data_IF_947014095745
#
_entry.id   IF_947014095745
#
_cell.length_a   1.000
_cell.length_b   1.000
_cell.length_c   1.000
_cell.angle_alpha   90.00
_cell.angle_beta   90.00
_cell.angle_gamma   90.00
#
_symmetry.space_group_name_H-M   'P 1'
#
loop_
_entity.id
_entity.type
_entity.pdbx_description
1 polymer ?
#
# COMPACT_ATOMS: atom_id res chain seq x y z
N UNK A 1 -13.83 7.98 5.08
CA UNK A 1 -12.34 8.13 6.46
C UNK A 1 -11.88 8.83 5.82
N UNK A 2 -11.26 9.15 6.87
CA UNK A 2 -10.10 10.28 7.21
C UNK A 2 -8.96 9.81 7.30
N UNK A 3 -7.71 10.27 6.43
CA UNK A 3 -6.55 10.13 6.21
C UNK A 3 -5.75 9.86 7.96
N UNK A 4 -4.68 8.83 7.80
CA UNK A 4 -3.81 9.47 9.02
C UNK A 4 -3.01 10.61 8.63
N UNK A 5 -3.13 11.34 9.80
CA UNK A 5 -2.69 12.72 9.35
C UNK A 5 -0.79 12.66 9.00
N UNK A 6 -0.15 11.38 9.12
CA UNK A 6 0.94 11.37 8.92
C UNK A 6 0.84 11.11 7.23
N UNK A 7 -0.03 10.70 6.33
CA UNK A 7 -0.23 10.78 4.76
C UNK A 7 -0.60 11.93 4.78
N UNK A 8 -1.10 12.82 5.13
CA UNK A 8 -1.59 14.11 4.48
C UNK A 8 -0.66 15.03 4.31
N UNK A 9 0.68 14.86 5.02
CA UNK A 9 1.76 16.01 4.69
C UNK A 9 2.33 15.42 3.33
N UNK A 10 2.38 14.32 3.32
CA UNK A 10 3.01 13.22 1.96
C UNK A 10 2.18 13.84 1.06
N UNK A 11 0.95 14.07 0.80
CA UNK A 11 0.06 14.41 -0.19
C UNK A 11 0.00 15.70 -0.25
N UNK A 12 0.30 16.64 0.49
CA UNK A 12 0.53 18.25 -0.02
C UNK A 12 1.79 18.12 -0.71
N UNK A 13 3.01 17.41 -0.34
CA UNK A 13 4.14 17.49 -0.97
C UNK A 13 3.84 16.85 -2.46
N UNK A 14 3.15 15.75 -2.55
CA UNK A 14 2.85 15.42 -4.00
C UNK A 14 2.07 16.42 -4.36
N UNK A 15 1.20 17.46 -4.10
CA UNK A 15 0.60 18.13 -4.98
C UNK A 15 1.13 18.69 -6.44
N UNK A 16 2.20 18.59 -6.40
CA UNK A 16 3.11 19.60 -7.36
C UNK A 16 3.39 18.95 -8.79
N UNK A 17 2.63 17.81 -9.13
CA UNK A 17 2.72 16.87 -10.46
C UNK A 17 3.21 15.54 -10.43
N UNK A 18 2.24 14.89 -11.61
CA UNK A 18 2.27 13.56 -11.60
C UNK A 18 4.33 13.30 -12.46
N UNK A 19 4.85 13.75 -11.83
CA UNK A 19 6.43 12.84 -12.88
C UNK A 19 6.25 11.50 -13.21
N UNK A 20 6.15 10.24 -13.87
CA UNK A 20 5.87 9.02 -13.93
C UNK A 20 7.10 8.46 -12.79
N UNK A 21 7.43 7.83 -12.07
CA UNK A 21 8.18 7.37 -11.17
C UNK A 21 8.01 5.71 -11.67
N UNK A 22 8.65 5.11 -12.19
CA UNK A 22 8.99 3.57 -11.85
C UNK A 22 8.80 3.29 -10.01
N UNK A 23 8.47 1.87 -10.43
CA UNK A 23 8.57 0.85 -9.32
C UNK A 23 9.81 1.15 -8.22
N UNK A 24 10.36 1.50 -7.27
CA UNK A 24 11.50 1.65 -5.88
C UNK A 24 11.16 0.64 -4.90
N UNK A 25 12.19 0.11 -4.71
CA UNK A 25 11.85 -0.72 -3.05
C UNK A 25 12.24 0.12 -2.44
N UNK A 26 11.46 -0.17 -1.14
CA UNK A 26 11.42 0.73 -0.27
C UNK A 26 12.42 0.32 0.74
N UNK A 27 13.61 1.02 1.57
CA UNK A 27 14.16 0.43 2.82
C UNK A 27 13.76 -0.97 3.32
N UNK A 28 14.53 -1.67 3.83
CA UNK A 28 14.28 -2.96 4.75
C UNK A 28 13.46 -2.15 6.05
N UNK A 29 12.92 -3.08 6.69
CA UNK A 29 12.26 -2.36 8.15
C UNK A 29 13.69 -2.22 9.30
N UNK A 30 13.21 -1.26 9.93
CA UNK A 30 14.66 -1.36 11.23
C UNK A 30 14.19 -2.40 12.17
N UNK A 31 15.50 -2.94 12.24
CA UNK A 31 16.02 -3.70 13.31
C UNK A 31 15.51 -2.60 15.27
N UNK A 32 15.45 -3.23 16.02
CA UNK A 32 15.65 -2.84 17.55
C UNK A 32 16.99 -2.25 17.79
N UNK A 33 17.58 -1.36 17.96
CA UNK A 33 18.46 -0.89 18.32
C UNK A 33 19.13 -1.40 19.72
N UNK A 34 18.83 -2.41 20.83
CA UNK A 34 19.04 -3.01 21.72
C UNK A 34 17.61 -3.47 22.60
N UNK A 35 17.93 -4.31 23.90
CA UNK A 35 17.08 -4.92 24.44
C UNK A 35 16.65 -4.07 24.48
N UNK A 36 15.01 -4.08 24.55
CA UNK A 36 13.49 -3.29 25.10
C UNK A 36 14.00 -1.89 24.07
N UNK A 37 14.62 -1.85 23.18
CA UNK A 37 15.04 -0.60 22.18
C UNK A 37 13.99 -1.05 20.91
N UNK A 38 12.78 -0.80 21.11
CA UNK A 38 11.82 -1.15 19.60
C UNK A 38 11.70 0.10 18.80
N UNK A 39 11.97 -0.13 17.45
CA UNK A 39 12.10 1.38 16.09
C UNK A 39 10.54 1.14 16.37
N UNK A 40 10.40 2.89 15.80
CA UNK A 40 8.83 3.15 15.41
C UNK A 40 8.58 2.46 13.69
N UNK A 41 7.67 2.82 13.36
CA UNK A 41 7.22 2.37 12.18
C UNK A 41 7.60 3.84 11.26
N UNK A 42 8.22 3.27 10.07
CA UNK A 42 9.09 4.37 9.29
C UNK A 42 7.56 5.40 8.73
N UNK A 43 8.07 6.22 8.30
CA UNK A 43 7.18 6.90 7.31
C UNK A 43 6.60 6.29 6.06
N UNK A 44 5.66 6.62 5.16
CA UNK A 44 5.46 5.80 3.83
C UNK A 44 6.18 6.70 3.03
N UNK A 45 6.76 6.10 2.06
CA UNK A 45 7.73 6.17 1.02
C UNK A 45 6.39 6.24 -0.40
N UNK A 46 6.99 7.11 -1.32
CA UNK A 46 6.82 7.35 -2.22
C UNK A 46 7.16 6.19 -3.84
N UNK A 47 6.52 4.84 -3.56
CA UNK A 47 7.51 3.38 -4.44
C UNK A 47 7.29 3.86 -5.89
N UNK A 48 5.80 4.70 -6.20
CA UNK A 48 5.53 4.71 -8.00
C UNK A 48 4.47 5.78 -7.95
N UNK A 49 4.65 6.29 -9.10
CA UNK A 49 3.83 7.41 -9.79
C UNK A 49 3.86 7.10 -11.02
N UNK A 50 2.38 7.19 -11.84
CA UNK A 50 1.84 7.06 -13.22
C UNK A 50 0.62 8.17 -13.07
N UNK A 51 1.19 8.34 -14.27
CA UNK A 51 0.35 9.74 -15.14
C UNK A 51 -0.78 8.62 -16.12
N UNK A 52 -2.14 8.67 -15.61
CA UNK A 52 -3.06 8.33 -16.29
C UNK A 52 -3.43 9.02 -17.74
N UNK A 53 -4.18 8.38 -18.59
CA UNK A 53 -4.48 9.50 -19.76
C UNK A 53 -6.02 10.09 -19.48
N UNK A 54 -6.19 11.26 -20.19
CA UNK A 54 -7.12 12.20 -19.77
C UNK A 54 -8.75 11.31 -20.75
N UNK A 55 -9.34 11.31 -20.09
CA UNK A 55 -10.97 10.66 -20.48
C UNK A 55 -11.82 11.15 -20.27
N UNK A 56 -12.73 11.20 -21.53
CA UNK A 56 -13.85 11.76 -21.58
C UNK A 56 -15.28 10.38 -21.34
N UNK A 57 -15.92 11.05 -20.48
CA UNK A 57 -16.79 10.14 -19.54
C UNK A 57 -18.37 10.16 -20.07
N UNK A 58 -18.67 11.63 -20.77
CA UNK A 58 -19.82 11.89 -21.28
C UNK A 58 -19.67 12.89 -22.66
N UNK A 59 -20.38 12.86 -23.76
CA UNK A 59 -20.28 13.38 -24.41
C UNK A 59 -21.14 13.88 -25.14
N UNK A 60 -21.99 15.00 -25.21
CA UNK A 60 -22.90 15.36 -26.03
C UNK A 60 -23.21 16.41 -26.91
N UNK A 61 -23.28 16.08 -28.57
CA UNK A 61 -23.55 17.40 -29.19
C UNK A 61 -24.54 17.11 -30.50
N UNK A 62 -25.00 18.57 -30.44
CA UNK A 62 -25.68 19.00 -30.73
C UNK A 62 -25.89 20.54 -32.03
N UNK A 63 -25.78 20.08 -33.41
CA UNK A 63 -25.35 20.17 -34.77
C UNK A 63 -24.13 20.25 -34.51
N UNK A 64 -22.54 19.28 -34.28
CA UNK A 64 -21.60 19.35 -33.95
C UNK A 64 -20.85 20.37 -33.32
N UNK A 65 -21.77 21.06 -32.03
CA UNK A 65 -20.87 21.97 -31.26
C UNK A 65 -21.17 20.59 -30.05
N UNK A 66 -20.78 20.45 -29.20
CA UNK A 66 -19.78 20.17 -27.91
C UNK A 66 -21.35 20.85 -26.65
N UNK A 67 -22.23 20.27 -26.06
CA UNK A 67 -23.25 20.96 -25.65
C UNK A 67 -23.31 20.13 -23.84
N UNK A 68 -22.51 19.33 -23.86
CA UNK A 68 -21.91 18.66 -22.46
C UNK A 68 -20.84 17.79 -23.21
N UNK A 69 -20.35 17.93 -21.76
CA UNK A 69 -19.12 16.81 -21.70
C UNK A 69 -18.52 17.16 -20.33
N UNK A 70 -17.97 15.31 -19.90
CA UNK A 70 -17.72 15.27 -19.21
C UNK A 70 -16.00 14.58 -18.89
N UNK A 71 -15.13 15.06 -18.55
CA UNK A 71 -13.95 14.30 -18.56
C UNK A 71 -12.91 13.90 -17.52
N UNK A 72 -12.75 13.24 -16.95
CA UNK A 72 -11.29 13.15 -15.66
C UNK A 72 -10.11 13.77 -16.67
N UNK A 73 -9.33 14.40 -16.65
CA UNK A 73 -8.03 15.07 -16.49
C UNK A 73 -7.03 15.33 -15.55
N UNK A 74 -5.86 15.45 -15.68
CA UNK A 74 -4.41 15.38 -15.24
C UNK A 74 -4.39 13.99 -14.05
N UNK A 75 -4.50 13.22 -14.41
CA UNK A 75 -4.99 11.98 -13.79
C UNK A 75 -3.45 11.36 -13.06
N UNK A 76 -3.13 10.88 -12.14
CA UNK A 76 -2.21 10.34 -11.34
C UNK A 76 -2.68 9.45 -10.65
N UNK A 77 -1.77 8.19 -10.51
CA UNK A 77 -1.95 6.91 -9.66
C UNK A 77 -0.70 7.19 -8.62
N UNK A 78 -1.10 7.09 -7.52
CA UNK A 78 0.58 7.03 -6.85
C UNK A 78 0.40 5.75 -5.71
N UNK A 79 1.53 5.59 -5.61
CA UNK A 79 1.62 4.13 -5.00
C UNK A 79 2.87 4.32 -4.17
N UNK A 80 1.98 4.55 -2.56
CA UNK A 80 3.00 4.59 -1.10
C UNK A 80 3.39 3.53 -0.46
N UNK A 81 4.57 3.30 0.17
CA UNK A 81 4.56 1.87 0.78
C UNK A 81 5.35 2.65 1.67
N UNK A 82 5.07 1.47 2.94
CA UNK A 82 5.82 1.33 4.07
C UNK A 82 5.66 -0.38 5.14
N UNK A 83 6.49 -0.22 6.54
CA UNK A 83 6.91 -1.44 6.82
C UNK A 83 5.79 -1.05 8.18
N UNK A 84 4.62 -1.67 8.30
CA UNK A 84 4.12 -1.20 9.84
C UNK A 84 4.29 -2.17 11.04
N UNK A 85 4.96 -1.67 11.87
CA UNK A 85 5.41 -2.69 13.22
C UNK A 85 4.24 -2.89 14.31
N UNK A 86 3.80 -4.16 14.02
CA UNK A 86 2.54 -4.48 14.67
C UNK A 86 2.96 -5.79 16.08
N UNK A 87 4.22 -5.92 16.23
CA UNK A 87 4.63 -6.57 17.23
C UNK A 87 6.03 -6.48 17.55
N UNK A 88 6.35 -6.72 18.86
CA UNK A 88 7.45 -6.71 19.40
C UNK A 88 7.62 -7.52 20.65
N UNK A 89 8.56 -7.74 20.79
CA UNK A 89 9.28 -9.05 22.26
C UNK A 89 10.70 -9.01 22.33
N UNK A 90 10.46 -9.11 23.88
CA UNK A 90 12.32 -10.14 23.79
C UNK A 90 12.25 -10.98 24.89
N UNK A 91 12.86 -11.89 24.45
CA UNK A 91 13.29 -13.07 24.93
C UNK A 91 14.50 -13.80 25.32
N UNK A 92 14.86 -14.04 26.65
CA UNK A 92 15.90 -14.68 26.98
C UNK A 92 15.24 -16.52 27.24
N UNK A 93 16.90 -17.21 27.12
CA UNK A 93 16.80 -18.81 27.25
C UNK A 93 15.19 -19.51 28.48
N UNK A 94 15.71 -18.52 29.13
CA UNK A 94 14.93 -19.15 30.47
C UNK A 94 13.25 -18.62 30.33
N UNK A 95 12.96 -17.34 29.92
CA UNK A 95 12.01 -16.85 29.10
C UNK A 95 11.68 -16.73 27.63
N UNK A 96 11.43 -18.02 26.93
CA UNK A 96 11.04 -17.37 25.65
C UNK A 96 9.39 -16.89 25.16
N UNK A 97 9.13 -16.10 24.12
CA UNK A 97 8.54 -15.31 23.78
C UNK A 97 7.52 -16.62 22.80
N UNK A 98 6.21 -16.32 22.75
CA UNK A 98 5.50 -17.77 22.08
C UNK A 98 4.18 -16.45 22.23
N UNK A 99 3.64 -16.18 20.95
CA UNK A 99 1.88 -15.62 21.11
C UNK A 99 1.25 -15.61 19.75
N UNK A 100 0.07 -15.79 19.88
CA UNK A 100 -1.03 -16.02 19.10
C UNK A 100 -1.32 -14.41 18.38
N UNK A 101 -1.40 -14.00 17.34
CA UNK A 101 -2.30 -12.96 16.62
C UNK A 101 -3.00 -12.71 15.44
N UNK A 102 -4.00 -12.05 15.91
CA UNK A 102 -4.62 -11.89 14.42
C UNK A 102 -4.58 -11.03 13.92
N UNK A 103 -4.00 -10.73 12.64
CA UNK A 103 -3.29 -9.67 11.80
C UNK A 103 -4.45 -9.72 10.47
N UNK A 104 -4.76 -8.24 9.96
CA UNK A 104 -5.72 -8.31 8.84
C UNK A 104 -4.55 -7.91 7.52
N UNK A 105 -5.07 -8.94 6.61
CA UNK A 105 -4.24 -9.06 5.45
C UNK A 105 -5.14 -9.22 4.26
N UNK A 106 -4.43 -8.11 3.10
CA UNK A 106 -5.27 -7.67 2.02
C UNK A 106 -5.72 -6.48 1.66
N UNK A 107 -6.71 -6.37 0.84
CA UNK A 107 -6.94 -4.63 0.41
C UNK A 107 -8.70 -4.28 1.22
N UNK A 108 -8.70 -3.09 1.57
CA UNK A 108 -9.88 -2.42 2.21
C UNK A 108 -10.36 -1.67 1.13
N UNK A 109 -12.09 -1.79 1.21
CA UNK A 109 -12.79 -0.82 0.04
C UNK A 109 -12.38 -0.78 -1.36
N UNK A 110 -12.12 -2.13 -1.68
CA UNK A 110 -11.70 -2.46 -3.27
C UNK A 110 -12.96 -1.84 -4.29
N UNK A 111 -13.67 -1.84 -4.07
CA UNK A 111 -15.05 -1.43 -5.41
C UNK A 111 -14.90 0.06 -5.88
N UNK A 112 -15.00 0.75 -4.56
CA UNK A 112 -15.16 2.34 -5.38
C UNK A 112 -14.15 2.15 -6.30
N UNK A 113 -12.88 2.29 -5.18
CA UNK A 113 -11.50 2.52 -6.01
C UNK A 113 -10.95 1.46 -7.67
N UNK A 114 -11.58 0.56 -7.65
CA UNK A 114 -11.95 -0.16 -8.54
C UNK A 114 -12.55 0.65 -9.81
N UNK A 115 -14.02 1.42 -9.38
CA UNK A 115 -14.84 1.64 -10.45
C UNK A 115 -13.60 3.14 -10.90
N UNK A 116 -13.42 3.55 -9.76
CA UNK A 116 -12.31 4.73 -10.21
C UNK A 116 -11.15 4.49 -11.03
N UNK A 117 -10.32 3.66 -10.89
CA UNK A 117 -9.69 3.40 -11.82
C UNK A 117 -10.11 2.52 -13.13
N UNK A 118 -10.91 2.02 -13.05
CA UNK A 118 -12.01 1.36 -13.96
C UNK A 118 -11.76 2.94 -14.85
N UNK A 119 -12.72 3.89 -14.86
CA UNK A 119 -13.33 5.13 -14.93
C UNK A 119 -12.15 5.74 -15.93
N UNK A 120 -11.02 5.90 -14.99
CA UNK A 120 -9.83 6.11 -15.42
C UNK A 120 -8.80 5.72 -16.32
N UNK A 121 -9.20 4.49 -16.36
CA UNK A 121 -8.56 3.81 -17.77
C UNK A 121 -9.35 3.37 -18.77
N UNK A 122 -10.39 4.18 -18.74
CA UNK A 122 -11.42 3.07 -19.68
C UNK A 122 -11.28 1.70 -20.05
N UNK A 123 -10.90 0.72 -18.88
CA UNK A 123 -11.25 -0.31 -18.94
C UNK A 123 -11.92 -1.39 -18.41
N UNK A 124 -13.21 -1.85 -18.71
CA UNK A 124 -14.18 -2.96 -18.05
C UNK A 124 -13.28 -3.59 -17.57
N UNK A 125 -13.29 -3.40 -16.25
CA UNK A 125 -12.13 -4.63 -15.09
C UNK A 125 -13.45 -5.63 -15.31
N UNK A 126 -13.04 -6.48 -15.57
CA UNK A 126 -14.18 -7.80 -15.46
C UNK A 126 -13.56 -8.43 -13.85
N UNK A 127 -13.84 -8.05 -12.74
CA UNK A 127 -14.36 -8.39 -11.63
C UNK A 127 -12.61 -8.57 -10.87
N UNK A 128 -12.37 -8.30 -9.58
CA UNK A 128 -11.35 -7.45 -8.76
C UNK A 128 -9.63 -7.82 -9.01
N UNK A 129 -9.75 -9.65 -9.62
CA UNK A 129 -8.46 -9.43 -10.36
C UNK A 129 -7.80 -9.85 -11.73
N UNK A 130 -9.01 -8.70 -12.43
CA UNK A 130 -8.40 -7.89 -13.60
C UNK A 130 -7.74 -6.49 -13.51
N UNK A 131 -7.75 -6.06 -12.09
CA UNK A 131 -7.24 -5.10 -11.40
C UNK A 131 -5.42 -5.28 -11.30
N UNK A 132 -5.28 -6.56 -10.77
CA UNK A 132 -4.00 -6.98 -11.10
C UNK A 132 -3.03 -7.06 -12.35
N UNK A 133 -3.61 -7.71 -13.40
CA UNK A 133 -3.55 -7.68 -14.51
C UNK A 133 -2.88 -5.73 -14.98
N UNK A 134 -4.22 -5.21 -15.07
CA UNK A 134 -4.03 -3.77 -15.85
C UNK A 134 -2.98 -2.95 -14.49
N UNK A 135 -3.06 -3.10 -13.05
CA UNK A 135 -1.59 -2.99 -12.21
C UNK A 135 -0.50 -2.59 -13.13
N UNK A 136 -0.41 -4.28 -13.34
CA UNK A 136 0.85 -5.00 -13.67
C UNK A 136 0.93 -4.10 -15.10
N UNK A 137 0.64 -4.15 -15.79
CA UNK A 137 0.77 -3.36 -17.32
C UNK A 137 1.12 -2.07 -16.71
N UNK A 138 0.68 -1.24 -15.74
CA UNK A 138 0.86 0.41 -15.32
C UNK A 138 2.11 0.25 -14.84
N UNK A 139 2.52 -0.67 -13.82
CA UNK A 139 3.83 -0.82 -13.10
C UNK A 139 4.70 -1.85 -12.88
N UNK A 140 4.41 -2.44 -14.07
CA UNK A 140 5.32 -3.95 -14.34
C UNK A 140 5.11 -5.38 -12.86
N UNK A 141 4.14 -5.06 -12.33
CA UNK A 141 4.20 -5.74 -11.57
C UNK A 141 2.75 -6.14 -11.06
N UNK A 142 2.30 -7.66 -10.58
CA UNK A 142 1.04 -8.02 -10.05
C UNK A 142 0.81 -7.41 -9.07
N UNK A 143 -0.57 -6.80 -8.96
CA UNK A 143 -0.84 -5.96 -7.60
C UNK A 143 -2.36 -6.94 -7.26
N UNK A 144 -2.19 -8.08 -7.10
CA UNK A 144 -3.88 -8.85 -6.27
C UNK A 144 -4.52 -8.00 -5.69
N UNK A 145 -5.71 -7.61 -5.75
CA UNK A 145 -6.64 -6.61 -4.78
C UNK A 145 -7.28 -7.96 -4.39
N UNK A 146 -6.74 -8.57 -2.90
CA UNK A 146 -7.76 -9.58 -2.14
C UNK A 146 -8.63 -8.46 -1.40
N UNK A 147 -9.66 -8.98 -0.67
CA UNK A 147 -10.88 -8.86 -0.21
C UNK A 147 -10.41 -9.11 1.29
N UNK A 148 -9.97 -8.09 2.05
CA UNK A 148 -9.69 -7.65 3.51
C UNK A 148 -9.61 -9.10 4.03
N UNK A 149 -8.86 -9.98 4.95
CA UNK A 149 -9.40 -11.05 5.33
C UNK A 149 -8.40 -11.22 6.61
N UNK A 150 -8.51 -12.08 7.84
CA UNK A 150 -8.12 -11.92 9.20
C UNK A 150 -7.45 -13.15 8.99
N UNK A 151 -5.85 -13.32 9.10
CA UNK A 151 -5.52 -14.39 9.54
C UNK A 151 -4.87 -14.48 10.88
N UNK A 152 -5.00 -16.00 11.10
CA UNK A 152 -4.31 -16.19 12.67
C UNK A 152 -2.65 -16.90 12.67
N UNK A 153 -1.81 -16.37 13.29
CA UNK A 153 -0.62 -16.94 12.92
C UNK A 153 0.01 -16.32 14.67
N UNK A 154 0.65 -17.61 14.93
CA UNK A 154 1.60 -17.70 16.35
C UNK A 154 3.01 -17.18 15.87
N UNK A 155 3.55 -16.15 16.46
CA UNK A 155 4.94 -15.68 16.88
C UNK A 155 5.52 -16.23 18.00
N UNK A 156 7.01 -16.97 17.65
CA UNK A 156 8.20 -17.08 18.66
C UNK A 156 9.24 -16.81 18.40
N UNK A 157 9.58 -16.68 19.72
CA UNK A 157 11.44 -16.43 19.92
C UNK A 157 11.73 -16.83 20.84
N UNK A 158 12.54 -17.95 20.92
CA UNK A 158 13.28 -18.88 21.63
C UNK A 158 15.17 -18.74 21.23
N UNK A 159 15.44 -17.76 22.01
CA UNK A 159 16.96 -17.87 21.97
C UNK A 159 17.65 -18.78 22.66
N UNK A 160 19.15 -18.91 22.14
CA UNK A 160 19.81 -20.71 22.47
C UNK A 160 20.37 -19.74 23.51
N UNK A 161 20.93 -18.17 23.56
CA UNK A 161 21.83 -17.88 24.64
C UNK A 161 21.67 -16.27 24.33
N UNK A 162 21.63 -15.63 25.46
CA UNK A 162 21.50 -14.26 26.03
C UNK A 162 20.06 -13.62 25.58
N UNK A 163 19.86 -12.54 26.05
CA UNK A 163 18.48 -11.70 25.88
C UNK A 163 18.46 -11.59 23.97
N UNK A 164 17.55 -11.33 23.43
CA UNK A 164 17.19 -10.95 22.24
C UNK A 164 15.41 -9.94 22.34
N UNK A 165 15.88 -8.89 21.58
CA UNK A 165 14.85 -8.24 20.87
C UNK A 165 14.92 -8.55 19.74
N UNK A 166 13.25 -8.88 18.92
CA UNK A 166 12.85 -8.82 17.88
C UNK A 166 11.21 -8.30 17.46
N UNK A 167 10.95 -7.34 16.03
CA UNK A 167 9.89 -6.40 15.76
C UNK A 167 9.52 -7.37 14.61
N UNK A 168 8.27 -7.68 14.57
CA UNK A 168 7.74 -7.75 13.15
C UNK A 168 6.83 -6.84 12.38
N UNK A 169 7.42 -6.66 11.05
CA UNK A 169 7.03 -5.89 10.48
C UNK A 169 6.15 -6.44 9.32
N UNK A 170 5.08 -6.25 8.76
CA UNK A 170 4.29 -6.53 7.63
C UNK A 170 3.95 -4.92 6.55
N UNK A 171 4.40 -5.19 5.15
CA UNK A 171 4.41 -4.14 4.38
C UNK A 171 2.89 -3.74 3.89
N UNK A 172 2.81 -2.43 3.94
CA UNK A 172 1.04 -1.58 4.07
C UNK A 172 1.57 -0.57 2.48
N UNK A 173 1.14 -1.46 1.54
CA UNK A 173 0.63 -0.14 0.80
C UNK A 173 -0.63 0.57 0.59
N UNK A 174 -0.37 2.20 0.09
CA UNK A 174 -1.55 2.85 -0.11
C UNK A 174 -1.24 3.06 -1.30
N UNK A 175 -2.44 3.03 -2.22
CA UNK A 175 -2.77 3.57 -3.48
C UNK A 175 -3.81 4.64 -3.70
N UNK A 176 -3.54 5.63 -4.30
CA UNK A 176 -3.67 6.78 -4.38
C UNK A 176 -4.07 7.42 -5.52
N UNK A 177 -5.59 7.30 -5.73
CA UNK A 177 -5.53 8.25 -7.65
C UNK A 177 -6.29 9.24 -7.32
N UNK A 178 -5.83 10.15 -8.01
CA UNK A 178 -6.01 11.70 -8.09
C UNK A 178 -6.77 11.86 -9.18
N UNK A 179 -7.76 12.85 -9.33
CA UNK A 179 -8.19 12.91 -10.93
C UNK A 179 -8.90 14.40 -10.80
N UNK A 180 -8.77 15.35 -11.79
CA UNK A 180 -9.91 16.04 -12.21
C UNK A 180 -10.89 16.22 -13.48
N UNK A 181 -11.97 16.18 -12.27
CA UNK A 181 -13.29 15.76 -13.55
C UNK A 181 -13.56 17.36 -14.19
N UNK A 182 -13.65 17.55 -15.51
CA UNK A 182 -14.17 18.83 -15.61
C UNK A 182 -15.44 18.42 -16.01
N UNK A 183 -16.51 19.57 -15.84
CA UNK A 183 -17.68 19.66 -16.80
C UNK A 183 -18.15 20.45 -17.26
N UNK A 184 -18.16 20.60 -18.87
CA UNK A 184 -19.07 21.29 -19.67
C UNK A 184 -20.60 20.96 -19.92
N UNK A 185 -21.21 22.54 -19.55
CA UNK A 185 -22.34 21.86 -19.82
C UNK A 185 -22.85 23.46 -20.52
N UNK A 186 -23.06 23.35 -21.69
CA UNK A 186 -23.90 24.31 -22.77
C UNK A 186 -23.07 25.57 -22.49
N UNK A 187 -21.70 25.37 -22.35
CA UNK A 187 -20.42 26.67 -22.61
C UNK A 187 -20.20 26.95 -21.39
N UNK A 188 -20.62 26.04 -19.79
CA UNK A 188 -20.30 26.45 -18.74
C UNK A 188 -18.91 25.26 -18.19
N UNK A 189 -18.27 25.62 -17.91
CA UNK A 189 -17.22 24.49 -17.25
C UNK A 189 -16.85 24.98 -15.83
N UNK A 190 -17.15 23.72 -15.21
CA UNK A 190 -16.81 23.41 -13.86
C UNK A 190 -15.79 22.17 -13.65
N UNK A 191 -14.32 22.56 -12.36
CA UNK A 191 -13.81 21.69 -12.28
C UNK A 191 -14.04 20.58 -10.58
N UNK A 192 -13.74 19.88 -10.71
CA UNK A 192 -13.84 19.24 -9.26
C UNK A 192 -12.60 18.44 -8.87
N UNK A 193 -11.80 18.68 -7.89
CA UNK A 193 -10.91 17.16 -7.92
C UNK A 193 -11.80 16.00 -6.80
N UNK A 194 -11.01 14.81 -7.39
CA UNK A 194 -11.72 13.67 -7.14
C UNK A 194 -10.20 12.93 -6.51
N UNK A 195 -10.11 12.30 -5.15
CA UNK A 195 -9.21 12.03 -5.06
C UNK A 195 -9.93 10.30 -3.90
N UNK A 196 -9.21 9.44 -4.73
CA UNK A 196 -9.91 7.86 -4.24
C UNK A 196 -8.94 7.26 -3.78
N UNK A 197 -8.67 6.27 -2.89
CA UNK A 197 -7.59 5.53 -2.03
C UNK A 197 -8.37 4.29 -1.45
N UNK A 198 -7.31 3.32 -1.58
CA UNK A 198 -7.31 2.08 -0.43
C UNK A 198 -6.10 1.69 -0.12
N UNK A 199 -6.41 0.86 0.92
CA UNK A 199 -4.78 0.30 1.52
C UNK A 199 -5.03 -1.40 1.42
N UNK A 200 -3.69 -1.37 0.85
CA UNK A 200 -3.40 -3.10 0.81
C UNK A 200 -2.36 -3.80 1.65
N UNK A 201 -2.66 -4.81 2.41
CA UNK A 201 -1.42 -5.29 3.80
C UNK A 201 -0.88 -6.44 2.85
N UNK A 202 0.22 -6.42 3.16
CA UNK A 202 0.69 -7.78 2.48
C UNK A 202 0.65 -9.03 3.91
N UNK A 203 0.66 -10.18 3.38
CA UNK A 203 0.20 -11.22 3.84
C UNK A 203 1.52 -12.07 4.27
N UNK A 204 2.59 -11.10 3.72
CA UNK A 204 4.22 -11.75 4.28
C UNK A 204 5.05 -11.05 5.33
N UNK A 205 5.39 -11.93 6.56
CA UNK A 205 6.14 -10.69 7.20
C UNK A 205 7.63 -10.65 7.53
N UNK A 206 7.78 -9.58 8.05
CA UNK A 206 9.40 -9.67 8.28
C UNK A 206 9.76 -9.45 9.50
N UNK A 207 10.63 -10.29 10.25
CA UNK A 207 11.44 -10.08 11.79
C UNK A 207 12.67 -9.73 11.32
N UNK A 208 12.92 -8.49 12.43
CA UNK A 208 14.32 -8.29 12.75
C UNK A 208 14.75 -8.22 14.07
N UNK A 209 15.77 -7.97 14.55
CA UNK A 209 16.44 -8.67 16.17
C UNK A 209 17.71 -7.86 16.45
N UNK A 210 17.54 -7.55 17.89
CA UNK A 210 19.02 -7.39 18.25
C UNK A 210 19.23 -7.89 19.25
N UNK A 211 20.65 -8.63 20.12
CA UNK A 211 21.59 -7.99 18.21
C UNK A 211 21.44 -9.05 17.49
N UNK A 212 22.11 -8.26 16.44
CA UNK A 212 21.84 -9.46 14.92
C UNK A 212 22.63 -10.65 14.74
N UNK A 213 21.74 -11.77 14.52
CA UNK A 213 22.26 -12.88 14.75
C UNK A 213 23.42 -12.75 13.62
N UNK A 214 24.34 -13.07 13.95
CA UNK A 214 25.57 -13.31 12.92
C UNK A 214 25.61 -14.59 13.00
N UNK A 215 25.18 -15.13 11.57
CA UNK A 215 25.43 -16.79 11.20
C UNK A 215 26.45 -17.30 11.32
N UNK A 216 26.64 -18.34 12.34
CA UNK A 216 28.05 -18.96 12.72
C UNK A 216 27.76 -20.44 12.33
N UNK A 217 26.47 -21.23 12.07
CA UNK A 217 25.67 -22.56 12.13
C UNK A 217 25.07 -22.79 11.47
N UNK A 218 24.42 -21.88 10.80
CA UNK A 218 23.39 -22.36 9.61
C UNK A 218 22.21 -22.87 9.83
N UNK A 219 21.61 -22.74 11.36
CA UNK A 219 20.28 -22.58 11.75
C UNK A 219 19.63 -21.17 12.03
N UNK A 220 18.47 -21.05 10.98
CA UNK A 220 17.55 -19.98 11.06
C UNK A 220 16.85 -20.23 12.44
N UNK A 221 16.98 -18.55 13.09
CA UNK A 221 16.23 -18.73 14.03
C UNK A 221 14.82 -19.19 13.69
N UNK A 222 14.20 -19.85 13.29
CA UNK A 222 12.92 -20.31 12.87
C UNK A 222 11.61 -19.11 13.18
N UNK A 223 11.87 -17.96 12.50
CA UNK A 223 10.66 -17.13 12.40
C UNK A 223 9.85 -17.36 11.73
N UNK A 224 8.99 -18.70 11.53
CA UNK A 224 7.96 -18.95 10.85
C UNK A 224 7.04 -18.49 11.14
N UNK A 225 6.67 -17.32 10.13
CA UNK A 225 4.71 -17.60 10.28
C UNK A 225 4.32 -18.72 9.88
N UNK A 226 3.83 -19.25 11.14
CA UNK A 226 3.08 -20.34 10.39
C UNK A 226 2.50 -20.94 9.32
N UNK A 227 2.64 -21.81 8.42
CA UNK A 227 2.26 -21.95 7.04
C UNK A 227 0.90 -22.57 7.43
N UNK A 228 -0.17 -21.70 7.13
CA UNK A 228 -1.13 -22.75 5.82
C UNK A 228 -1.59 -22.97 4.75
#
# INVERSE_FOLDING_TARGET
>A
MSLAPEYSELLDKLAQGCADQDWQSIAGPPAPTGINQFPLTPPPEVVSRRRLPDRILVEDKYEGQITNQEKLTNQCLIVMARYNNFLNATASPSTPFSRTYSITVGAEETTSFSLALELSMGVSIGGIGDLGATLTTTFAREIKLSTSTTITTTFSLAPPSGEISASWWQAEYVYLLRSQKVTTFYGETTTEEIEEQFYDRAETYIPTQYPPVSKSDGSLYILEPGHF
#
